data_IF_737553091581
#
_entry.id   IF_737553091581
#
_cell.length_a   1.000
_cell.length_b   1.000
_cell.length_c   1.000
_cell.angle_alpha   90.00
_cell.angle_beta   90.00
_cell.angle_gamma   90.00
#
_symmetry.space_group_name_H-M   'P 1'
#
loop_
_entity.id
_entity.type
_entity.pdbx_description
1 polymer ?
#
# COMPACT_ATOMS: atom_id res chain seq x y z
N UNK A 1 22.71 -20.17 5.81
CA UNK A 1 22.52 -18.91 6.63
C UNK A 1 21.47 -18.08 5.55
N UNK A 2 21.42 -17.85 4.79
CA UNK A 2 20.55 -17.33 3.92
C UNK A 2 19.01 -18.37 3.06
N UNK A 3 18.92 -19.61 2.88
CA UNK A 3 18.16 -20.28 2.99
C UNK A 3 17.55 -20.82 4.38
N UNK A 4 17.96 -20.90 5.65
CA UNK A 4 17.42 -20.83 6.52
C UNK A 4 16.43 -19.85 6.73
N UNK A 5 16.74 -18.26 6.42
CA UNK A 5 16.03 -17.12 6.96
C UNK A 5 14.84 -16.99 6.05
N UNK A 6 15.32 -17.53 5.00
CA UNK A 6 13.87 -17.34 3.27
C UNK A 6 12.74 -18.20 3.74
N UNK A 7 13.10 -19.27 4.36
CA UNK A 7 12.30 -20.33 5.30
C UNK A 7 11.37 -20.43 6.06
N UNK A 8 12.49 -19.51 7.04
CA UNK A 8 11.35 -18.80 8.62
C UNK A 8 10.74 -17.62 8.07
N UNK A 9 10.77 -16.75 7.11
CA UNK A 9 10.25 -16.01 6.21
C UNK A 9 8.91 -16.57 5.95
N UNK A 10 9.38 -17.28 5.15
CA UNK A 10 7.89 -18.12 4.60
C UNK A 10 6.74 -18.68 5.22
N UNK A 11 7.55 -19.34 6.72
CA UNK A 11 6.87 -20.12 7.76
C UNK A 11 5.57 -18.88 8.01
N UNK A 12 6.84 -18.00 8.85
CA UNK A 12 6.39 -16.63 9.62
C UNK A 12 4.80 -16.06 8.55
N UNK A 13 5.40 -15.84 7.24
CA UNK A 13 4.12 -15.56 6.57
C UNK A 13 2.78 -16.63 6.21
N UNK A 14 3.06 -17.45 6.16
CA UNK A 14 1.92 -18.64 6.22
C UNK A 14 1.18 -18.49 7.71
N UNK A 15 2.39 -18.26 8.79
CA UNK A 15 1.43 -18.53 10.10
C UNK A 15 0.48 -16.98 10.31
N UNK A 16 0.94 -16.06 9.43
CA UNK A 16 0.33 -14.87 9.88
C UNK A 16 -1.11 -14.68 8.90
N UNK A 17 -0.70 -15.38 7.69
CA UNK A 17 -2.01 -15.97 7.57
C UNK A 17 -3.47 -16.47 7.69
N UNK A 18 -2.93 -17.32 8.92
CA UNK A 18 -3.98 -17.77 9.22
C UNK A 18 -4.63 -17.17 10.36
N UNK A 19 -4.28 -15.46 10.21
CA UNK A 19 -5.16 -14.54 11.16
C UNK A 19 -5.31 -14.92 12.67
N UNK A 20 -4.65 -16.16 13.11
CA UNK A 20 -4.96 -16.87 15.07
C UNK A 20 -4.18 -15.35 15.42
N UNK A 21 -5.02 -14.97 16.52
CA UNK A 21 -3.94 -14.63 17.52
C UNK A 21 -2.69 -15.09 18.06
N UNK A 22 -1.75 -14.45 18.23
CA UNK A 22 -0.35 -15.02 18.79
C UNK A 22 -0.31 -14.64 20.23
N UNK A 23 0.45 -15.45 20.96
CA UNK A 23 1.01 -15.07 22.24
C UNK A 23 1.64 -13.80 22.38
N UNK A 24 1.07 -13.37 23.33
CA UNK A 24 1.97 -12.07 23.73
C UNK A 24 3.14 -11.23 23.05
N UNK A 25 4.35 -12.20 23.68
CA UNK A 25 5.39 -12.42 24.03
C UNK A 25 5.75 -12.51 22.46
N UNK A 26 5.06 -13.35 21.46
CA UNK A 26 5.62 -13.70 20.32
C UNK A 26 5.11 -12.57 19.09
N UNK A 27 4.19 -11.98 19.51
CA UNK A 27 3.62 -10.46 18.82
C UNK A 27 4.83 -9.40 19.63
N UNK A 28 5.07 -9.30 20.65
CA UNK A 28 6.05 -8.03 21.09
C UNK A 28 7.58 -8.42 20.46
N UNK A 29 8.10 -9.67 19.91
CA UNK A 29 9.07 -10.02 19.26
C UNK A 29 9.29 -9.60 17.75
N UNK A 30 8.01 -9.87 17.15
CA UNK A 30 7.85 -9.47 15.68
C UNK A 30 7.14 -8.00 15.62
N UNK A 31 6.77 -7.45 16.72
CA UNK A 31 6.53 -5.73 16.77
C UNK A 31 7.89 -5.27 17.11
N UNK A 32 8.74 -5.86 17.37
CA UNK A 32 10.17 -5.21 17.98
C UNK A 32 10.69 -4.62 16.96
N UNK A 33 11.10 -3.09 16.76
CA UNK A 33 11.50 -2.31 15.82
C UNK A 33 13.03 -2.81 15.17
N UNK A 34 13.62 -3.10 16.42
CA UNK A 34 14.80 -3.53 16.25
C UNK A 34 14.99 -4.66 14.92
N UNK A 35 13.93 -5.88 14.91
CA UNK A 35 13.65 -7.07 14.25
C UNK A 35 12.96 -6.40 12.90
N UNK A 36 11.97 -5.17 13.17
CA UNK A 36 11.68 -4.78 11.72
C UNK A 36 12.46 -4.18 10.70
N UNK A 37 13.54 -3.59 11.49
CA UNK A 37 14.63 -2.46 10.67
C UNK A 37 15.72 -3.57 10.59
N UNK A 38 15.68 -5.03 10.89
CA UNK A 38 16.55 -5.88 10.39
C UNK A 38 15.75 -6.31 8.84
N UNK A 39 14.59 -6.79 8.86
CA UNK A 39 13.72 -7.11 7.67
C UNK A 39 14.32 -6.04 6.60
N UNK A 40 14.04 -4.51 7.02
CA UNK A 40 14.16 -3.61 5.97
C UNK A 40 15.33 -3.57 5.57
N UNK A 41 16.58 -4.14 6.22
CA UNK A 41 18.12 -4.01 5.61
C UNK A 41 18.15 -5.29 4.76
N UNK A 42 17.68 -6.31 5.19
CA UNK A 42 17.56 -7.21 4.14
C UNK A 42 17.20 -7.12 3.30
N UNK A 43 16.36 -5.94 2.99
CA UNK A 43 15.57 -5.78 1.44
C UNK A 43 16.73 -4.80 0.74
N UNK A 44 17.26 -3.88 1.15
CA UNK A 44 18.25 -2.68 1.17
C UNK A 44 19.32 -3.02 0.58
N UNK A 45 19.79 -4.17 1.47
CA UNK A 45 21.42 -4.47 1.46
C UNK A 45 21.63 -5.64 0.20
N UNK A 46 20.06 -6.60 -0.03
CA UNK A 46 20.20 -7.35 -0.81
C UNK A 46 19.09 -7.52 -2.29
N UNK A 47 18.84 -5.80 -2.87
CA UNK A 47 18.15 -5.50 -3.67
C UNK A 47 17.67 -6.31 -4.90
N UNK A 48 18.96 -7.00 -5.46
CA UNK A 48 18.76 -7.37 -6.75
C UNK A 48 18.55 -8.93 -6.01
N UNK A 49 18.45 -9.39 -5.31
CA UNK A 49 18.26 -11.12 -4.81
C UNK A 49 16.77 -11.40 -4.49
N UNK A 50 15.90 -11.58 -5.56
CA UNK A 50 14.99 -11.57 -5.30
C UNK A 50 14.30 -12.77 -4.62
N UNK A 51 15.18 -13.88 -4.76
CA UNK A 51 15.06 -15.15 -3.54
C UNK A 51 14.25 -14.54 -1.90
N UNK A 52 15.21 -13.74 -1.68
CA UNK A 52 15.66 -13.33 -0.33
C UNK A 52 14.55 -12.23 -0.20
N UNK A 53 14.32 -10.85 -1.05
CA UNK A 53 13.78 -9.76 -1.41
C UNK A 53 12.56 -9.83 -1.49
N UNK A 54 12.09 -11.20 -1.91
CA UNK A 54 10.55 -10.92 -2.38
C UNK A 54 9.75 -12.17 -0.54
N UNK A 55 10.43 -13.05 -0.19
CA UNK A 55 10.06 -13.45 0.91
C UNK A 55 9.84 -12.23 2.28
N UNK A 56 11.10 -11.31 1.99
CA UNK A 56 10.64 -10.42 3.08
C UNK A 56 9.77 -9.42 3.26
N UNK A 57 9.46 -8.79 1.67
CA UNK A 57 8.21 -8.49 1.18
C UNK A 57 6.65 -9.08 1.57
N UNK A 58 6.99 -10.40 1.53
CA UNK A 58 5.57 -11.04 1.99
C UNK A 58 5.36 -11.20 3.21
N UNK A 59 6.50 -11.29 4.09
CA UNK A 59 6.26 -11.41 5.52
C UNK A 59 5.64 -10.17 5.84
N UNK A 60 6.58 -8.58 5.44
CA UNK A 60 6.12 -7.35 5.93
C UNK A 60 4.33 -7.26 5.28
N UNK A 61 3.97 -7.59 4.44
CA UNK A 61 2.94 -7.34 3.45
C UNK A 61 1.77 -8.47 4.55
N UNK A 62 2.07 -9.14 4.83
CA UNK A 62 1.14 -10.36 5.84
C UNK A 62 1.36 -9.80 7.08
N UNK A 63 2.21 -9.43 7.41
CA UNK A 63 1.82 -9.08 8.99
C UNK A 63 1.48 -7.10 9.02
N UNK A 64 1.39 -7.05 8.19
CA UNK A 64 0.87 -5.25 8.10
C UNK A 64 -0.82 -5.72 7.79
N UNK A 65 -1.49 -6.73 7.89
CA UNK A 65 -3.03 -6.89 7.52
C UNK A 65 -3.24 -7.41 8.71
N UNK A 66 -2.47 -7.21 9.86
CA UNK A 66 -2.78 -7.33 11.21
C UNK A 66 -3.14 -5.96 11.64
N UNK A 67 -3.06 -5.09 11.73
CA UNK A 67 -3.53 -3.59 11.48
C UNK A 67 -4.41 -2.87 11.31
N UNK A 68 -5.04 -2.72 11.77
CA UNK A 68 -6.87 -1.82 11.57
C UNK A 68 -6.14 -0.53 10.86
N UNK A 69 -5.71 -0.11 12.02
CA UNK A 69 -5.15 1.49 11.97
C UNK A 69 -3.48 1.66 12.21
N UNK A 70 -3.14 2.30 11.40
CA UNK A 70 -1.98 2.99 10.69
C UNK A 70 -1.15 3.15 11.90
N UNK A 71 -1.63 3.81 13.22
CA UNK A 71 -1.08 4.54 14.23
C UNK A 71 -0.70 3.80 15.12
N UNK A 72 -1.31 2.44 14.71
CA UNK A 72 -0.77 1.37 16.26
C UNK A 72 -0.29 0.36 15.06
N UNK A 73 0.61 0.47 13.88
CA UNK A 73 1.26 -0.42 13.36
C UNK A 73 2.51 -0.42 13.39
N UNK A 74 3.21 -1.59 14.15
CA UNK A 74 4.15 -1.42 14.07
C UNK A 74 5.44 -0.99 12.90
N UNK A 75 4.94 -1.68 11.74
CA UNK A 75 5.95 -0.97 10.30
C UNK A 75 6.12 0.12 10.32
N UNK A 76 5.10 0.73 10.52
CA UNK A 76 4.09 2.39 9.64
C UNK A 76 4.87 3.33 11.05
N UNK A 77 5.37 2.74 12.34
CA UNK A 77 6.14 3.30 13.35
C UNK A 77 7.40 2.98 12.85
N UNK A 78 8.19 2.16 12.97
CA UNK A 78 9.40 1.63 12.68
C UNK A 78 9.70 2.78 11.12
N UNK A 79 9.53 2.64 10.29
CA UNK A 79 9.53 3.32 9.36
C UNK A 79 9.67 4.52 9.28
N UNK A 80 8.16 5.78 10.39
CA UNK A 80 8.51 7.10 10.46
C UNK A 80 9.76 6.99 11.29
N UNK A 81 10.03 6.28 12.18
CA UNK A 81 11.12 6.14 13.24
C UNK A 81 12.82 6.56 12.31
N UNK A 82 13.02 5.02 11.27
CA UNK A 82 14.17 5.72 10.36
C UNK A 82 14.04 7.21 9.67
N UNK A 83 13.42 7.72 9.73
CA UNK A 83 13.11 9.29 9.27
C UNK A 83 14.37 9.73 8.07
N UNK A 84 14.58 8.73 7.21
CA UNK A 84 15.39 9.03 6.28
C UNK A 84 14.43 7.97 5.13
N UNK A 85 14.78 8.60 4.06
CA UNK A 85 14.45 8.36 2.93
C UNK A 85 15.05 7.16 1.82
N UNK A 86 16.44 7.44 2.04
CA UNK A 86 17.69 6.61 1.36
C UNK A 86 17.59 5.39 2.24
N UNK A 87 17.32 4.75 3.21
CA UNK A 87 16.82 3.77 3.88
C UNK A 87 16.30 2.71 3.82
N UNK A 88 15.14 3.38 3.17
CA UNK A 88 13.91 2.49 2.60
C UNK A 88 13.62 2.56 1.23
N UNK A 89 14.28 2.73 0.28
CA UNK A 89 14.38 3.12 -1.15
C UNK A 89 13.85 1.45 -1.77
N UNK A 90 14.42 0.76 -2.11
CA UNK A 90 14.26 -0.11 -2.52
C UNK A 90 13.07 -1.16 -2.05
N UNK A 91 12.53 -1.08 -1.06
CA UNK A 91 11.58 -1.47 0.10
C UNK A 91 10.22 -0.45 -1.00
N UNK A 92 10.42 0.87 -1.06
CA UNK A 92 9.42 1.63 -1.78
C UNK A 92 9.68 1.41 -3.19
N UNK A 93 10.38 1.33 -3.83
CA UNK A 93 10.66 1.05 -5.48
C UNK A 93 9.83 -0.51 -5.57
N UNK A 94 10.12 -1.33 -5.14
CA UNK A 94 9.72 -3.16 -5.12
C UNK A 94 8.16 -2.69 -4.94
N UNK A 95 7.58 -1.96 -3.41
CA UNK A 95 6.14 -1.85 -3.66
C UNK A 95 5.78 -1.13 -4.74
N UNK A 96 5.93 -0.03 -5.06
CA UNK A 96 5.70 0.70 -6.12
C UNK A 96 5.59 -0.18 -7.67
N UNK A 97 6.71 -1.23 -7.58
CA UNK A 97 6.61 -2.10 -8.63
C UNK A 97 5.54 -3.21 -8.86
N UNK A 98 5.42 -3.98 -7.73
CA UNK A 98 4.41 -4.33 -7.19
C UNK A 98 2.64 -4.07 -7.45
N UNK A 99 2.76 -2.97 -7.43
CA UNK A 99 1.54 -1.92 -7.48
C UNK A 99 1.35 -1.75 -8.73
N UNK A 100 2.08 -1.34 -9.35
CA UNK A 100 2.19 -0.76 -10.85
C UNK A 100 1.98 -2.04 -11.26
N UNK A 101 2.17 -3.15 -11.65
CA UNK A 101 1.93 -4.34 -11.97
C UNK A 101 0.17 -5.23 -11.45
N UNK A 102 -0.05 -4.53 -10.60
CA UNK A 102 -1.47 -4.82 -9.76
C UNK A 102 -1.00 -6.78 -9.52
N UNK A 103 0.18 -7.03 -8.92
CA UNK A 103 0.05 -7.93 -8.35
C UNK A 103 -0.05 -8.45 -7.13
N UNK A 104 -0.47 -8.83 -6.30
CA UNK A 104 -0.49 -9.16 -4.73
C UNK A 104 0.56 -10.26 -4.87
N UNK A 105 1.42 -10.26 -4.36
CA UNK A 105 2.58 -11.23 -3.74
C UNK A 105 1.92 -12.59 -2.74
N UNK A 106 0.82 -11.71 -2.34
CA UNK A 106 -0.12 -12.87 -1.14
C UNK A 106 -1.22 -13.20 -1.78
N UNK A 107 -1.11 -14.23 -2.01
CA UNK A 107 -2.63 -15.35 -3.01
C UNK A 107 -3.81 -15.36 -1.84
N UNK A 108 -5.13 -15.70 -2.83
CA UNK A 108 -5.80 -15.97 -1.94
C UNK A 108 -6.58 -15.10 -0.16
N UNK A 109 -6.45 -13.54 -0.52
CA UNK A 109 -7.09 -12.94 0.71
C UNK A 109 -7.59 -11.98 -0.50
N UNK A 110 -8.90 -11.52 0.57
CA UNK A 110 -9.65 -10.59 0.10
C UNK A 110 -9.36 -9.30 0.15
N UNK A 111 -8.63 -8.88 0.67
CA UNK A 111 -7.95 -7.27 0.72
C UNK A 111 -6.65 -7.65 0.09
N UNK A 112 -6.56 -6.61 -1.27
CA UNK A 112 -5.42 -6.97 -1.51
C UNK A 112 -4.17 -5.75 -0.26
N UNK A 113 -3.16 -6.82 -0.43
CA UNK A 113 -2.52 -6.67 0.81
C UNK A 113 -1.24 -5.32 0.45
N UNK A 114 -1.10 -4.91 -1.14
CA UNK A 114 -0.26 -4.32 -1.35
C UNK A 114 -0.97 -2.75 -1.75
N UNK A 115 -2.15 -2.73 -1.93
CA UNK A 115 -3.32 -1.53 -2.07
C UNK A 115 -3.34 -1.30 -0.15
N UNK A 116 -3.22 -2.41 0.86
CA UNK A 116 -3.74 -1.51 2.03
C UNK A 116 -2.66 -1.29 2.50
N UNK A 117 -1.41 -1.80 2.02
CA UNK A 117 0.28 -1.05 2.93
C UNK A 117 0.17 0.28 2.61
N UNK A 118 0.04 0.70 1.03
CA UNK A 118 -0.07 2.26 0.34
C UNK A 118 -1.08 2.88 1.27
N UNK A 119 -2.45 2.28 1.80
CA UNK A 119 -3.21 3.05 2.52
C UNK A 119 -2.70 3.44 4.07
N UNK A 120 -1.69 2.37 4.70
CA UNK A 120 -1.59 2.72 5.96
C UNK A 120 -0.28 4.07 5.88
N UNK A 121 0.28 3.97 4.52
CA UNK A 121 1.62 4.63 4.18
C UNK A 121 1.35 6.24 4.24
N UNK A 122 -0.05 5.98 3.21
CA UNK A 122 -0.76 7.34 2.85
C UNK A 122 -1.54 8.31 4.30
N UNK A 123 -1.96 7.07 5.10
CA UNK A 123 -2.65 7.76 6.65
C UNK A 123 -2.09 8.70 6.95
N UNK A 124 -3.14 9.81 7.06
CA UNK A 124 -2.78 11.79 7.17
C UNK A 124 -2.19 11.32 8.83
N UNK A 125 -2.13 10.69 9.76
CA UNK A 125 -1.75 10.54 10.94
C UNK A 125 -0.20 10.09 11.24
N UNK A 126 0.07 9.68 10.22
CA UNK A 126 1.42 9.31 10.25
C UNK A 126 2.69 9.63 9.68
N UNK A 127 2.51 10.43 8.31
CA UNK A 127 3.26 10.90 7.61
C UNK A 127 4.20 10.19 7.46
N UNK A 128 4.35 8.72 7.20
CA UNK A 128 5.51 8.22 6.73
C UNK A 128 5.38 7.94 5.19
N UNK A 129 4.57 8.76 4.48
CA UNK A 129 4.32 9.06 2.85
C UNK A 129 5.61 10.15 2.78
N UNK A 130 5.09 10.97 3.69
CA UNK A 130 6.13 13.04 3.17
C UNK A 130 7.50 12.49 3.56
N UNK A 131 7.81 11.29 4.33
CA UNK A 131 8.87 10.85 4.64
C UNK A 131 9.91 9.76 3.58
N UNK A 132 9.10 9.15 3.04
CA UNK A 132 9.65 8.21 2.59
C UNK A 132 9.64 8.15 1.02
N UNK A 133 8.19 8.66 0.27
CA UNK A 133 8.41 8.61 -1.18
C UNK A 133 8.48 10.31 -1.66
N UNK A 134 9.47 10.62 -2.82
CA UNK A 134 9.25 12.08 -3.91
C UNK A 134 7.79 12.23 -4.15
N UNK A 135 8.22 13.18 -3.72
CA UNK A 135 6.60 13.71 -5.40
C UNK A 135 6.36 13.22 -6.68
N UNK A 136 7.89 12.74 -7.05
CA UNK A 136 7.45 11.72 -8.80
C UNK A 136 7.18 9.96 -7.84
N UNK A 137 7.31 9.72 -6.91
CA UNK A 137 6.86 8.21 -6.67
C UNK A 137 5.41 8.36 -6.36
N UNK A 138 4.95 9.95 -5.80
CA UNK A 138 3.47 10.22 -5.27
C UNK A 138 2.60 9.92 -6.28
N UNK A 139 3.05 11.25 -7.60
CA UNK A 139 2.74 11.12 -8.92
C UNK A 139 2.27 10.06 -9.75
N UNK A 140 3.59 9.20 -9.91
CA UNK A 140 3.56 7.85 -10.04
C UNK A 140 2.52 6.49 -9.33
N UNK A 141 2.48 6.28 -8.15
CA UNK A 141 1.27 5.74 -7.87
C UNK A 141 -0.05 6.85 -8.28
N UNK A 142 -0.30 8.11 -8.40
CA UNK A 142 -1.68 8.76 -8.45
C UNK A 142 -1.81 8.10 -9.82
N UNK A 143 -0.80 8.18 -10.89
CA UNK A 143 -1.15 7.43 -12.47
C UNK A 143 -1.19 6.18 -12.34
N UNK A 144 -0.46 5.06 -11.57
CA UNK A 144 -1.60 4.22 -11.55
C UNK A 144 -2.22 3.36 -10.84
N UNK A 145 -2.91 4.40 -9.55
CA UNK A 145 -4.50 4.37 -9.60
C UNK A 145 -5.51 4.83 -10.62
N UNK A 146 -5.44 5.99 -10.99
CA UNK A 146 -6.28 6.48 -12.32
C UNK A 146 -6.22 5.49 -13.83
N UNK A 147 -5.23 4.72 -14.03
CA UNK A 147 -5.38 3.83 -14.94
C UNK A 147 -6.06 2.64 -14.61
N UNK A 148 -5.62 2.39 -12.88
CA UNK A 148 -6.58 0.61 -12.62
C UNK A 148 -7.82 1.32 -12.53
N UNK A 149 -7.99 2.24 -12.48
CA UNK A 149 -9.48 3.03 -11.72
C UNK A 149 -10.34 3.26 -13.54
N UNK A 150 -9.62 3.53 -14.47
CA UNK A 150 -9.99 3.68 -16.09
C UNK A 150 -10.24 2.32 -16.60
N UNK A 151 -9.49 1.46 -16.13
CA UNK A 151 -9.89 -0.17 -16.63
C UNK A 151 -10.83 -1.22 -15.66
N UNK A 152 -11.22 -0.69 -14.75
CA UNK A 152 -11.98 -1.19 -13.93
C UNK A 152 -13.65 -1.22 -14.08
N UNK A 153 -14.32 -1.69 -13.71
CA UNK A 153 -15.64 -1.64 -13.73
C UNK A 153 -15.75 -1.08 -12.08
N UNK A 154 -17.17 -0.79 -11.98
CA UNK A 154 -17.49 -0.01 -11.02
C UNK A 154 -17.70 -1.09 -9.75
N UNK A 155 -18.18 -2.08 -9.99
CA UNK A 155 -18.34 -3.29 -9.64
C UNK A 155 -17.42 -4.16 -9.27
N UNK A 156 -15.81 -3.79 -9.72
CA UNK A 156 -15.01 -4.76 -9.22
C UNK A 156 -14.72 -4.41 -8.00
N UNK A 157 -14.21 -6.16 -7.36
CA UNK A 157 -14.15 -6.17 -5.79
C UNK A 157 -12.61 -5.27 -5.48
N UNK A 158 -11.18 -4.72 -6.09
CA UNK A 158 -10.50 -3.61 -5.64
C UNK A 158 -11.12 -2.27 -6.09
N UNK A 159 -11.91 -2.09 -6.50
CA UNK A 159 -12.40 -0.33 -7.20
C UNK A 159 -12.47 0.47 -6.09
N UNK A 160 -12.92 0.14 -4.72
CA UNK A 160 -13.74 0.91 -3.49
C UNK A 160 -12.15 0.70 -2.93
N UNK A 161 -11.07 -0.07 -2.90
CA UNK A 161 -9.51 0.17 -2.57
C UNK A 161 -9.08 1.12 -3.24
N UNK A 162 -9.31 1.20 -4.49
CA UNK A 162 -8.39 1.92 -5.00
C UNK A 162 -8.70 3.52 -5.17
N UNK A 163 -10.03 3.60 -5.31
CA UNK A 163 -11.10 4.88 -4.61
C UNK A 163 -10.72 5.45 -3.24
N UNK A 164 -10.68 4.82 -2.15
CA UNK A 164 -10.38 5.61 -1.08
C UNK A 164 -8.90 5.42 -0.99
N UNK A 165 -8.00 4.89 -1.33
CA UNK A 165 -6.47 5.01 -1.87
C UNK A 165 -6.41 7.18 -2.68
N UNK A 166 -7.37 6.71 -3.63
CA UNK A 166 -6.73 8.05 -4.46
C UNK A 166 -7.21 9.31 -3.29
N UNK A 167 -9.01 9.14 -2.56
CA UNK A 167 -9.27 10.23 -1.81
C UNK A 167 -8.05 10.22 -0.63
N UNK A 168 -7.12 9.49 -0.17
CA UNK A 168 -6.81 9.58 1.09
C UNK A 168 -5.09 10.33 0.58
N UNK A 169 -4.58 10.13 -0.83
CA UNK A 169 -3.69 10.71 -1.20
C UNK A 169 -3.78 12.11 -1.80
N UNK A 170 -5.17 12.31 -2.03
CA UNK A 170 -5.00 13.64 -2.80
C UNK A 170 -5.69 14.54 -1.92
N UNK A 171 -5.93 14.20 -0.39
CA UNK A 171 -6.39 15.25 0.65
C UNK A 171 -4.89 16.02 0.58
N UNK A 172 -3.65 15.63 0.57
CA UNK A 172 -2.43 15.88 1.10
C UNK A 172 -1.67 16.74 -0.45
N UNK A 173 -1.96 15.92 -1.35
CA UNK A 173 -1.02 16.22 -2.43
C UNK A 173 -2.57 16.07 -4.03
N UNK A 174 -3.04 16.96 -4.08
CA UNK A 174 -3.80 17.32 -4.80
C UNK A 174 -3.21 17.51 -6.05
N UNK A 175 -3.86 17.08 -7.69
CA UNK A 175 -3.48 16.95 -8.63
C UNK A 175 -4.10 18.11 -9.72
N UNK A 176 -3.53 18.37 -10.60
CA UNK A 176 -4.16 19.10 -11.88
C UNK A 176 -3.97 18.30 -13.01
N UNK A 177 -4.65 19.12 -13.87
CA UNK A 177 -4.09 18.44 -15.70
C UNK A 177 -2.88 18.86 -15.72
N UNK A 178 -2.15 19.53 -15.35
CA UNK A 178 -0.51 19.73 -15.59
C UNK A 178 -0.24 18.52 -14.67
N UNK A 179 -0.36 18.27 -13.71
CA UNK A 179 0.76 17.15 -12.85
C UNK A 179 0.11 15.59 -12.69
N UNK A 180 -1.25 15.41 -13.34
CA UNK A 180 -2.10 13.99 -13.58
C UNK A 180 -1.68 14.12 -15.55
N UNK A 181 -1.34 12.90 -16.03
CA UNK A 181 -2.06 13.00 -17.69
C UNK A 181 -2.85 12.68 -17.66
N UNK A 182 -3.54 11.58 -16.88
CA UNK A 182 -5.22 10.87 -17.04
C UNK A 182 -5.86 11.81 -16.56
N UNK A 183 -6.20 12.82 -15.89
CA UNK A 183 -6.88 14.00 -15.63
C UNK A 183 -8.45 13.98 -16.13
N UNK A 184 -8.45 14.06 -17.36
CA UNK A 184 -9.76 14.16 -18.05
C UNK A 184 -10.38 12.84 -18.34
N UNK A 185 -9.28 11.57 -18.25
CA UNK A 185 -10.16 10.30 -18.52
C UNK A 185 -10.84 9.96 -17.08
N UNK A 186 -9.86 10.35 -16.03
CA UNK A 186 -10.69 10.28 -14.74
C UNK A 186 -11.60 10.59 -14.14
N UNK A 187 -11.54 11.61 -14.54
CA UNK A 187 -12.74 12.51 -14.53
C UNK A 187 -14.23 12.18 -15.07
N UNK A 188 -13.99 11.57 -16.51
CA UNK A 188 -14.85 10.76 -17.02
C UNK A 188 -15.44 9.32 -16.80
N UNK A 189 -14.29 8.47 -16.25
CA UNK A 189 -14.79 7.30 -15.31
C UNK A 189 -15.25 7.75 -14.32
N UNK A 190 -15.03 8.80 -13.14
CA UNK A 190 -15.65 9.36 -12.13
C UNK A 190 -17.32 10.05 -12.98
N UNK A 191 -17.60 10.53 -13.80
CA UNK A 191 -19.14 10.39 -14.53
C UNK A 191 -19.90 9.33 -14.75
N UNK A 192 -19.00 8.38 -15.37
CA UNK A 192 -19.81 6.97 -15.64
C UNK A 192 -19.96 5.92 -14.57
N UNK A 193 -19.11 6.06 -13.42
CA UNK A 193 -19.58 5.45 -12.01
C UNK A 193 -20.61 6.08 -11.72
N UNK A 194 -20.95 7.38 -11.57
CA UNK A 194 -21.71 8.27 -10.81
C UNK A 194 -23.02 7.82 -11.69
N UNK A 195 -22.93 7.96 -13.14
CA UNK A 195 -24.22 7.20 -13.81
C UNK A 195 -24.80 5.49 -13.82
N UNK A 196 -23.72 4.64 -13.19
CA UNK A 196 -24.36 3.47 -13.80
C UNK A 196 -24.73 3.10 -12.46
N UNK A 197 -26.35 2.53 -12.58
CA UNK A 197 -27.19 1.92 -11.77
C UNK A 197 -26.61 0.64 -10.83
N UNK A 198 -25.86 0.02 -11.30
CA UNK A 198 -24.65 -1.37 -10.70
C UNK A 198 -23.32 -0.92 -9.52
N UNK A 199 -23.17 0.71 -9.87
CA UNK A 199 -22.21 1.10 -8.94
C UNK A 199 -22.26 0.96 -7.45
N UNK A 200 -21.40 0.26 -6.72
CA UNK A 200 -21.41 1.03 -5.19
C UNK A 200 -21.78 1.82 -4.34
N UNK A 201 -22.71 2.29 -3.80
CA UNK A 201 -23.01 3.58 -2.82
C UNK A 201 -21.62 4.03 -2.41
N UNK A 202 -20.84 2.85 -1.93
CA UNK A 202 -19.78 3.29 -1.08
C UNK A 202 -18.50 4.24 -2.00
N UNK A 203 -18.08 3.39 -3.45
CA UNK A 203 -17.85 3.99 -4.49
C UNK A 203 -18.51 5.25 -4.81
N UNK A 204 -19.61 5.72 -5.06
CA UNK A 204 -20.16 6.93 -5.34
C UNK A 204 -20.28 7.58 -4.09
N UNK A 205 -19.99 7.01 -2.83
CA UNK A 205 -19.91 8.37 -1.62
C UNK A 205 -18.03 9.49 -2.37
N UNK A 206 -17.44 8.20 -2.21
CA UNK A 206 -15.93 8.54 -2.21
C UNK A 206 -15.62 9.50 -2.98
N UNK A 207 -16.40 8.97 -4.76
CA UNK A 207 -15.87 9.58 -5.98
C UNK A 207 -16.58 10.82 -5.78
N UNK A 208 -17.56 11.33 -5.28
CA UNK A 208 -18.39 12.68 -4.73
C UNK A 208 -17.59 13.90 -3.77
N UNK A 209 -16.96 12.91 -2.93
CA UNK A 209 -16.58 13.56 -2.21
C UNK A 209 -14.58 14.32 -2.37
N UNK A 210 -14.61 13.32 -3.40
CA UNK A 210 -13.00 13.86 -4.19
C UNK A 210 -13.61 15.24 -4.99
N UNK A 211 -14.67 14.72 -5.74
CA UNK A 211 -15.10 15.62 -6.84
C UNK A 211 -15.29 17.14 -5.73
N UNK A 212 -15.67 16.95 -5.09
CA UNK A 212 -16.49 18.07 -3.70
C UNK A 212 -14.86 19.00 -3.50
N UNK A 213 -14.01 18.26 -2.96
CA UNK A 213 -12.91 18.57 -1.89
C UNK A 213 -11.55 19.73 -2.96
N UNK A 214 -11.92 18.58 -4.27
CA UNK A 214 -11.01 19.60 -5.35
C UNK A 214 -11.57 20.13 -6.05
N UNK A 215 -12.64 20.29 -6.49
CA UNK A 215 -13.20 21.16 -7.45
C UNK A 215 -13.46 20.36 -8.67
N UNK A 216 -13.26 19.57 -9.06
CA UNK A 216 -13.21 18.49 -10.41
C UNK A 216 -14.69 18.82 -11.10
#
# INVERSE_FOLDING_TARGET
>A
MKSTVISALNLLTTILLTNEPFPVDTNSQLSNSIFLKYIFQLIENNHDDDELVLPSIKFLLSFNLRFDYPNKNPIMLTLLAINEQISCRHLMERLILLFNRNIDPIEHKTIHTVIKFFADLFDDQNMTSDILLFDSDRRLIIEIISRELINRSCTDKDTTAYLSLLELILRKHPITRETCTRFDELQTCFQLYLCAETCLNENRFIINEIIRQHNW
#
